data_IF_723670529014
#
_entry.id   IF_723670529014
#
_cell.length_a   1.000
_cell.length_b   1.000
_cell.length_c   1.000
_cell.angle_alpha   90.00
_cell.angle_beta   90.00
_cell.angle_gamma   90.00
#
_symmetry.space_group_name_H-M   'P 1'
#
loop_
_entity.id
_entity.type
_entity.pdbx_description
1 polymer ?
#
# COMPACT_ATOMS: atom_id res chain seq x y z
N UNK A 1 10.79 7.69 15.77
CA UNK A 1 12.02 6.70 15.34
C UNK A 1 11.94 7.76 13.68
N UNK A 2 12.91 7.63 13.49
CA UNK A 2 13.69 8.45 12.09
C UNK A 2 12.60 7.40 10.84
N UNK A 3 12.23 8.36 9.81
CA UNK A 3 11.79 7.54 8.44
C UNK A 3 12.58 6.43 8.27
N UNK A 4 14.40 6.31 8.05
CA UNK A 4 14.63 4.97 8.03
C UNK A 4 14.49 4.18 8.61
N UNK A 5 14.36 4.39 10.34
CA UNK A 5 13.98 3.09 10.80
C UNK A 5 12.57 2.53 10.83
N UNK A 6 11.57 3.32 10.16
CA UNK A 6 10.32 2.91 9.74
C UNK A 6 10.53 1.74 8.62
N UNK A 7 11.17 2.57 7.80
CA UNK A 7 11.33 1.46 6.64
C UNK A 7 12.44 0.44 6.80
N UNK A 8 13.19 0.42 7.57
CA UNK A 8 14.06 -1.08 7.75
C UNK A 8 13.11 -1.67 8.97
N UNK A 9 12.10 -1.21 9.74
CA UNK A 9 10.79 -2.32 10.09
C UNK A 9 10.07 -2.72 8.88
N UNK A 10 9.69 -2.13 8.29
CA UNK A 10 9.00 -2.05 7.21
C UNK A 10 9.24 -3.29 6.29
N UNK A 11 10.56 -3.68 6.25
CA UNK A 11 11.25 -4.15 5.53
C UNK A 11 11.41 -5.33 5.98
N UNK A 12 11.49 -5.52 7.57
CA UNK A 12 11.65 -7.41 8.30
C UNK A 12 10.21 -7.74 7.91
N UNK A 13 9.25 -6.89 8.36
CA UNK A 13 7.66 -7.46 7.65
C UNK A 13 7.46 -7.70 6.92
N UNK A 14 7.95 -7.32 5.62
CA UNK A 14 7.86 -7.48 4.15
C UNK A 14 8.63 -9.16 4.23
N UNK A 15 9.42 -9.31 4.38
CA UNK A 15 10.15 -10.87 4.67
C UNK A 15 8.75 -11.54 5.76
N UNK A 16 8.46 -11.54 6.71
CA UNK A 16 7.21 -12.46 7.20
C UNK A 16 6.51 -12.37 6.69
N UNK A 17 5.44 -11.48 5.60
CA UNK A 17 4.53 -11.56 5.01
C UNK A 17 4.36 -12.41 3.67
N UNK A 18 5.08 -12.05 3.15
CA UNK A 18 5.86 -13.00 1.77
C UNK A 18 4.83 -14.41 1.88
N UNK A 19 5.09 -15.09 3.22
CA UNK A 19 4.80 -16.15 3.50
C UNK A 19 3.23 -16.58 4.14
N UNK A 20 2.75 -15.41 3.95
CA UNK A 20 1.49 -15.22 5.37
C UNK A 20 0.62 -14.40 4.40
N UNK A 21 0.68 -13.51 3.72
CA UNK A 21 0.04 -12.34 3.17
C UNK A 21 -0.37 -13.18 1.87
N UNK A 22 -1.12 -14.02 1.85
CA UNK A 22 -1.15 -14.67 0.43
C UNK A 22 -2.67 -14.08 -0.61
N UNK A 23 -3.23 -13.69 0.02
CA UNK A 23 -4.23 -12.35 -0.72
C UNK A 23 -3.79 -11.43 -1.19
N UNK A 24 -4.45 -10.47 -2.03
CA UNK A 24 -4.49 -9.26 -2.15
C UNK A 24 -4.44 -8.40 -1.58
N UNK A 25 -5.47 -8.55 -1.17
CA UNK A 25 -6.27 -8.03 0.56
C UNK A 25 -5.17 -7.95 1.57
N UNK A 26 -4.90 -9.39 1.74
CA UNK A 26 -3.72 -9.01 3.18
C UNK A 26 -2.43 -8.72 2.68
N UNK A 27 -2.11 -8.52 1.60
CA UNK A 27 -0.48 -7.62 1.08
C UNK A 27 -0.97 -6.14 0.99
N UNK A 28 -1.89 -5.76 0.52
CA UNK A 28 -2.38 -4.62 0.80
C UNK A 28 -2.11 -4.01 2.57
N UNK A 29 -3.04 -4.64 3.04
CA UNK A 29 -3.00 -4.59 4.56
C UNK A 29 -1.86 -4.39 5.35
N UNK A 30 -0.89 -5.42 4.87
CA UNK A 30 0.12 -6.28 5.51
C UNK A 30 1.09 -5.45 5.09
N UNK A 31 1.15 -4.64 4.13
CA UNK A 31 2.72 -4.10 3.62
C UNK A 31 2.39 -2.31 3.04
N UNK A 32 1.35 -2.65 2.10
CA UNK A 32 1.28 -1.24 1.30
C UNK A 32 0.32 -0.34 2.23
N UNK A 33 -0.48 -0.57 2.83
CA UNK A 33 -0.76 0.42 3.80
C UNK A 33 0.09 0.85 5.03
N UNK A 34 0.74 0.18 5.60
CA UNK A 34 2.07 0.59 6.70
C UNK A 34 3.39 1.16 6.05
N UNK A 35 3.30 1.15 4.51
CA UNK A 35 3.99 1.68 3.86
C UNK A 35 3.86 3.40 3.39
N UNK A 36 2.75 4.10 2.88
CA UNK A 36 1.84 4.85 2.83
C UNK A 36 1.64 5.61 3.88
N UNK A 37 1.60 4.84 5.39
CA UNK A 37 1.70 5.50 6.74
C UNK A 37 3.13 6.18 6.84
N UNK A 38 4.32 5.39 6.34
CA UNK A 38 5.44 5.78 6.86
C UNK A 38 6.00 7.07 5.79
N UNK A 39 5.48 6.57 4.47
CA UNK A 39 5.27 8.34 4.29
C UNK A 39 4.47 9.70 4.61
N UNK A 40 3.80 8.81 5.19
CA UNK A 40 3.11 10.07 6.42
C UNK A 40 1.37 10.20 5.74
N UNK A 41 1.36 9.30 4.99
CA UNK A 41 -0.16 9.50 4.38
C UNK A 41 -1.41 8.89 5.48
N UNK A 42 -2.30 9.33 5.59
CA UNK A 42 -3.70 8.81 6.21
C UNK A 42 -4.43 8.03 5.03
N UNK A 43 -4.38 6.64 5.67
CA UNK A 43 -4.91 5.41 4.75
C UNK A 43 -6.25 5.64 5.27
N UNK A 44 -7.18 5.95 6.24
CA UNK A 44 -7.88 5.69 6.20
C UNK A 44 -8.82 7.60 6.13
N UNK A 45 -8.12 8.00 5.40
CA UNK A 45 -8.65 9.67 5.17
C UNK A 45 -9.00 9.72 3.22
N UNK A 46 -9.91 9.34 2.58
CA UNK A 46 -10.31 8.95 1.36
C UNK A 46 -10.05 9.90 0.52
N UNK A 47 -9.86 11.71 0.94
CA UNK A 47 -9.31 12.31 0.42
C UNK A 47 -7.67 12.42 0.00
N UNK A 48 -6.55 11.43 0.73
CA UNK A 48 -5.46 11.12 0.41
C UNK A 48 -5.60 10.06 -0.41
N UNK A 49 -5.84 8.67 -0.21
CA UNK A 49 -5.56 7.24 -0.64
C UNK A 49 -7.19 6.71 -1.13
N UNK A 50 -7.47 6.59 -2.39
CA UNK A 50 -8.78 6.27 -3.00
C UNK A 50 -8.08 4.74 -3.31
N UNK A 51 -8.54 3.66 -2.71
CA UNK A 51 -8.75 2.25 -3.00
C UNK A 51 -9.03 2.18 -4.34
N UNK A 52 -8.40 0.97 -5.29
CA UNK A 52 -8.86 0.74 -6.43
C UNK A 52 -9.07 1.82 -7.55
N UNK A 53 -8.13 2.50 -7.32
CA UNK A 53 -8.78 4.05 -8.06
C UNK A 53 -8.53 3.58 -9.70
N UNK A 54 -9.52 4.09 -10.65
CA UNK A 54 -9.34 4.31 -11.91
C UNK A 54 -8.87 4.90 -12.73
N UNK A 55 -7.70 4.80 -12.68
CA UNK A 55 -6.81 5.63 -13.87
C UNK A 55 -7.47 6.46 -15.67
N UNK A 56 -8.60 6.68 -15.79
CA UNK A 56 -8.44 6.74 -16.91
C UNK A 56 -7.46 8.08 -17.91
N UNK A 57 -6.37 7.17 -18.02
CA UNK A 57 -5.34 7.72 -18.70
C UNK A 57 -5.02 6.59 -20.08
N UNK A 58 -5.45 8.07 -21.23
CA UNK A 58 -5.78 7.40 -23.01
C UNK A 58 -6.26 6.30 -22.87
N UNK A 59 -5.46 4.60 -24.01
CA UNK A 59 -6.46 3.89 -24.33
C UNK A 59 -6.58 2.74 -23.13
N UNK A 60 -6.52 3.00 -22.24
CA UNK A 60 -6.97 2.17 -21.11
C UNK A 60 -8.49 2.80 -20.30
N UNK A 61 -9.43 2.65 -20.80
CA UNK A 61 -10.43 3.47 -20.03
C UNK A 61 -11.31 2.49 -19.51
N UNK A 62 -11.55 2.63 -18.27
CA UNK A 62 -12.49 1.63 -17.81
C UNK A 62 -11.80 0.68 -16.67
N UNK A 63 -10.47 0.70 -16.37
CA UNK A 63 -9.74 -0.75 -16.16
C UNK A 63 -9.73 -0.24 -14.63
N UNK A 64 -9.37 -0.60 -14.15
CA UNK A 64 -9.90 -0.66 -12.74
C UNK A 64 -7.56 -1.11 -12.26
N UNK A 65 -7.12 0.23 -11.40
CA UNK A 65 -5.68 -0.29 -11.12
C UNK A 65 -5.68 -1.35 -9.71
N UNK A 66 -5.64 -2.09 -9.69
CA UNK A 66 -5.73 -3.45 -9.08
C UNK A 66 -3.99 -3.26 -8.65
#
# INVERSE_FOLDING_TARGET
MSFKEHVAELSKRAVSAQNIALTEEATKNALVMPFLRTLGFDVFDPTQIVPEFVADVGLKKGEKVD
#
